data_IF_261000798547
#
_entry.id   IF_261000798547
#
_cell.length_a   1.000
_cell.length_b   1.000
_cell.length_c   1.000
_cell.angle_alpha   90.00
_cell.angle_beta   90.00
_cell.angle_gamma   90.00
#
_symmetry.space_group_name_H-M   'P 1'
#
loop_
_entity.id
_entity.type
_entity.pdbx_description
1 polymer ?
#
# COMPACT_ATOMS: atom_id res chain seq x y z
N UNK A 1 -5.16 23.98 -2.68
CA UNK A 1 -5.24 22.66 -2.34
C UNK A 1 -5.41 22.34 -3.58
N UNK A 2 -4.23 20.68 -3.98
CA UNK A 2 -4.83 20.26 -5.29
C UNK A 2 -5.93 19.74 -4.91
N UNK A 3 -6.76 19.23 -5.97
CA UNK A 3 -8.33 18.91 -5.88
C UNK A 3 -7.83 17.57 -6.75
N UNK A 4 -8.35 16.64 -6.52
CA UNK A 4 -8.73 15.16 -7.47
C UNK A 4 -8.01 15.57 -8.85
N UNK A 5 -7.74 15.10 -9.67
CA UNK A 5 -7.15 15.64 -11.38
C UNK A 5 -8.45 15.49 -11.65
N UNK A 6 -9.05 17.06 -12.66
CA UNK A 6 -9.93 16.96 -12.99
C UNK A 6 -10.13 16.02 -14.45
N UNK A 7 -11.53 14.90 -14.30
CA UNK A 7 -11.55 13.76 -15.14
C UNK A 7 -11.35 14.27 -16.51
N UNK A 8 -11.79 15.62 -17.30
CA UNK A 8 -11.94 16.13 -18.12
C UNK A 8 -10.59 17.06 -18.60
N UNK A 9 -9.17 16.65 -17.58
CA UNK A 9 -8.17 17.35 -17.83
C UNK A 9 -7.03 16.05 -18.54
N UNK A 10 -6.16 16.56 -19.69
CA UNK A 10 -5.38 16.29 -20.24
C UNK A 10 -4.65 14.94 -19.23
N UNK A 11 -4.06 13.58 -19.55
CA UNK A 11 -3.55 12.73 -18.91
C UNK A 11 -2.16 13.27 -18.71
N UNK A 12 -1.69 13.04 -17.71
CA UNK A 12 -0.38 13.13 -17.24
C UNK A 12 0.40 12.10 -17.53
N UNK A 13 1.77 12.11 -16.74
CA UNK A 13 3.04 11.32 -16.89
C UNK A 13 4.03 11.48 -17.63
N UNK A 14 4.68 12.33 -18.56
CA UNK A 14 5.50 12.50 -19.74
C UNK A 14 6.84 12.24 -19.11
N UNK A 15 7.42 11.32 -19.42
CA UNK A 15 9.21 11.62 -19.07
C UNK A 15 10.00 12.60 -19.72
N UNK A 16 11.14 13.09 -19.04
CA UNK A 16 12.00 14.03 -19.49
C UNK A 16 11.86 13.98 -20.39
N UNK A 17 12.62 13.49 -21.46
CA UNK A 17 12.38 13.63 -23.25
C UNK A 17 10.82 13.69 -23.91
N UNK A 18 9.90 13.79 -22.87
CA UNK A 18 8.37 13.81 -23.62
C UNK A 18 7.49 12.64 -24.13
N UNK A 19 8.12 11.49 -23.91
CA UNK A 19 7.32 10.44 -24.25
C UNK A 19 6.61 9.69 -23.12
N UNK A 20 5.24 9.25 -23.07
CA UNK A 20 4.63 8.66 -22.31
C UNK A 20 5.45 7.45 -21.17
N UNK A 21 5.56 7.89 -19.93
CA UNK A 21 6.40 6.37 -19.11
C UNK A 21 5.25 5.25 -19.09
N UNK A 22 6.15 3.95 -19.58
CA UNK A 22 5.37 2.91 -19.91
C UNK A 22 4.60 2.51 -21.31
N UNK A 23 4.84 3.66 -22.04
CA UNK A 23 4.12 4.15 -23.69
C UNK A 23 2.87 4.41 -23.49
N UNK A 24 2.44 4.92 -24.96
CA UNK A 24 1.27 6.08 -25.11
C UNK A 24 0.35 5.23 -25.03
N UNK A 25 0.09 3.55 -25.08
CA UNK A 25 -1.03 3.40 -24.34
C UNK A 25 -1.65 3.44 -22.94
N UNK A 26 -0.25 4.08 -22.02
CA UNK A 26 -0.99 4.91 -20.09
C UNK A 26 -1.25 6.10 -20.56
N UNK A 27 -0.82 6.56 -21.76
CA UNK A 27 -1.62 8.21 -22.11
C UNK A 27 -2.96 8.50 -21.98
N UNK A 28 -3.91 8.06 -20.71
CA UNK A 28 -5.09 7.94 -20.73
C UNK A 28 -5.72 8.35 -19.43
N UNK A 29 -7.16 8.94 -19.21
CA UNK A 29 -7.75 9.03 -18.09
C UNK A 29 -8.67 7.71 -17.90
N UNK A 30 -8.89 7.25 -19.12
CA UNK A 30 -9.99 6.17 -19.44
C UNK A 30 -9.32 4.73 -18.67
N UNK A 31 -10.21 3.65 -19.31
CA UNK A 31 -9.54 2.58 -18.54
C UNK A 31 -8.48 1.89 -19.86
N UNK A 32 -8.01 1.39 -19.32
CA UNK A 32 -7.03 0.29 -20.43
C UNK A 32 -6.56 -1.41 -20.26
N UNK A 33 -6.58 -2.09 -20.89
CA UNK A 33 -6.46 -3.44 -20.93
C UNK A 33 -5.62 -4.24 -21.82
N UNK A 34 -4.92 -4.89 -20.99
CA UNK A 34 -4.19 -6.17 -22.02
C UNK A 34 -4.86 -6.78 -23.08
N UNK A 35 -4.48 -7.05 -24.35
CA UNK A 35 -4.71 -7.90 -25.74
C UNK A 35 -5.87 -9.29 -25.04
N UNK A 36 -7.11 -9.34 -24.65
CA UNK A 36 -7.40 -10.81 -24.57
C UNK A 36 -7.82 -10.65 -22.53
N UNK A 37 -7.52 -9.32 -22.10
CA UNK A 37 -8.31 -9.41 -20.95
C UNK A 37 -9.56 -9.99 -20.63
N UNK A 38 -9.95 -10.71 -19.77
CA UNK A 38 -11.07 -10.65 -19.47
C UNK A 38 -11.67 -9.46 -18.81
N UNK A 39 -13.46 -9.33 -18.86
CA UNK A 39 -14.27 -8.22 -18.64
C UNK A 39 -14.01 -7.90 -17.51
N UNK A 40 -13.51 -6.87 -16.73
CA UNK A 40 -13.29 -5.82 -15.70
C UNK A 40 -14.46 -6.28 -14.60
N UNK A 41 -14.21 -6.75 -13.79
CA UNK A 41 -15.22 -6.43 -12.57
C UNK A 41 -16.07 -4.95 -12.51
N UNK A 42 -17.72 -5.33 -11.84
CA UNK A 42 -18.16 -4.51 -11.67
C UNK A 42 -17.87 -3.82 -10.52
N UNK A 43 -18.38 -2.06 -10.66
CA UNK A 43 -17.82 -1.72 -9.13
C UNK A 43 -16.74 -1.52 -8.75
N UNK A 44 -15.98 -1.05 -9.58
CA UNK A 44 -15.10 -0.18 -9.67
C UNK A 44 -14.81 1.29 -9.56
N UNK A 45 -15.33 1.50 -8.35
CA UNK A 45 -15.55 3.31 -7.93
C UNK A 45 -14.26 4.46 -7.81
N UNK A 46 -12.62 3.45 -7.97
CA UNK A 46 -11.28 4.49 -7.67
C UNK A 46 -11.20 4.97 -8.90
N UNK A 47 -10.56 6.22 -9.17
CA UNK A 47 -10.61 7.03 -9.72
C UNK A 47 -9.37 7.32 -11.01
N UNK A 48 -8.15 6.01 -10.31
CA UNK A 48 -6.94 5.73 -10.94
C UNK A 48 -6.71 4.05 -9.69
N UNK A 49 -6.27 3.44 -10.77
CA UNK A 49 -6.14 2.10 -9.96
C UNK A 49 -4.69 1.58 -11.74
N UNK A 50 -4.19 0.44 -11.17
CA UNK A 50 -3.46 -0.04 -11.98
C UNK A 50 -3.04 -1.85 -11.61
N UNK A 51 -3.53 -2.25 -12.35
CA UNK A 51 -2.84 -4.13 -12.31
C UNK A 51 -1.45 -3.86 -13.16
N UNK A 52 -0.71 -4.85 -12.56
CA UNK A 52 0.58 -5.08 -13.52
C UNK A 52 1.06 -6.50 -12.72
N UNK A 53 1.97 -7.36 -13.78
CA UNK A 53 2.35 -8.67 -13.54
C UNK A 53 4.37 -8.27 -12.95
N UNK A 54 4.11 -8.24 -11.49
CA UNK A 54 5.49 -7.63 -10.96
C UNK A 54 7.08 -8.27 -11.50
N UNK A 55 6.98 -9.31 -11.94
CA UNK A 55 8.24 -10.41 -12.47
C UNK A 55 8.83 -9.48 -14.02
N UNK A 56 7.67 -9.57 -15.03
CA UNK A 56 7.82 -8.74 -16.17
C UNK A 56 7.60 -7.58 -16.22
N UNK A 57 6.83 -7.21 -15.51
CA UNK A 57 6.76 -5.64 -15.38
C UNK A 57 5.20 -5.54 -16.19
N UNK A 58 4.78 -6.00 -17.33
CA UNK A 58 3.45 -5.83 -17.74
C UNK A 58 2.07 -5.17 -17.24
N UNK A 59 1.76 -4.16 -17.68
CA UNK A 59 0.12 -3.64 -17.07
C UNK A 59 -0.59 -4.58 -17.85
N UNK A 60 -1.19 -5.00 -17.09
CA UNK A 60 -2.54 -5.94 -17.53
C UNK A 60 -4.08 -5.46 -17.53
N UNK A 61 -3.82 -4.44 -16.78
CA UNK A 61 -5.29 -2.92 -16.74
C UNK A 61 -4.60 -1.83 -16.34
N UNK A 62 -5.28 -1.01 -16.38
CA UNK A 62 -5.31 -0.03 -15.35
C UNK A 62 -6.84 1.57 -15.91
N UNK A 63 -6.50 2.34 -14.92
CA UNK A 63 -7.21 3.58 -15.17
C UNK A 63 -6.76 4.73 -14.66
N UNK A 64 -6.64 5.42 -15.49
CA UNK A 64 -5.84 6.97 -15.29
C UNK A 64 -4.29 6.66 -14.40
N UNK A 65 -3.67 6.05 -15.22
CA UNK A 65 -2.40 5.28 -14.58
C UNK A 65 -1.06 6.62 -13.99
N UNK A 66 -1.49 7.36 -14.75
CA UNK A 66 -0.37 8.90 -14.29
C UNK A 66 -1.19 9.62 -13.70
N UNK A 67 -2.64 9.61 -13.21
CA UNK A 67 -3.44 10.76 -12.88
C UNK A 67 -2.62 11.27 -11.34
N UNK A 68 -2.70 12.62 -11.08
CA UNK A 68 -1.72 12.63 -10.28
C UNK A 68 -2.60 13.29 -8.72
N UNK A 69 -2.59 11.63 -7.63
CA UNK A 69 -3.60 12.05 -6.82
C UNK A 69 -2.65 12.48 -5.28
N UNK A 70 -2.96 12.52 -4.40
CA UNK A 70 -2.83 12.34 -2.78
C UNK A 70 -2.88 11.10 -2.54
N UNK A 71 -1.37 10.27 -2.38
CA UNK A 71 -1.08 8.84 -1.98
C UNK A 71 -1.53 8.97 -0.70
N UNK A 72 -1.78 9.70 0.09
CA UNK A 72 -2.40 9.13 1.38
C UNK A 72 -1.15 8.05 1.90
N UNK A 73 -1.40 7.50 2.82
CA UNK A 73 -0.31 6.12 3.85
C UNK A 73 0.24 4.86 2.54
N UNK A 74 -0.16 5.51 1.45
CA UNK A 74 0.27 4.28 0.12
C UNK A 74 1.94 4.80 0.02
N UNK A 75 1.88 5.89 -0.17
CA UNK A 75 3.17 6.61 -0.04
C UNK A 75 4.42 5.92 1.05
N UNK A 76 3.99 5.64 2.17
CA UNK A 76 4.79 4.51 2.68
C UNK A 76 5.76 3.03 2.63
N UNK A 77 4.69 3.13 0.86
CA UNK A 77 6.07 2.20 0.11
C UNK A 77 7.02 2.81 -0.27
N UNK A 78 6.80 3.61 -0.40
CA UNK A 78 8.58 4.59 -0.78
C UNK A 78 9.50 5.24 0.34
N UNK A 79 8.67 4.79 1.38
CA UNK A 79 9.24 5.07 2.59
C UNK A 79 10.19 4.08 3.08
N UNK A 80 9.35 3.03 3.14
CA UNK A 80 10.13 2.06 3.59
C UNK A 80 11.31 1.41 2.25
N UNK A 81 11.38 1.52 1.19
CA UNK A 81 11.97 1.47 -0.26
C UNK A 81 13.03 2.15 0.40
N UNK A 82 13.03 3.59 0.46
CA UNK A 82 14.11 4.49 1.03
C UNK A 82 14.61 4.32 2.24
N UNK A 83 14.36 3.79 2.89
CA UNK A 83 15.07 3.60 4.28
C UNK A 83 15.81 2.17 4.51
N UNK A 84 14.95 0.92 4.26
CA UNK A 84 15.66 -0.27 4.45
C UNK A 84 16.96 -0.52 3.81
N UNK A 85 17.48 0.50 3.40
CA UNK A 85 19.01 -0.28 3.01
C UNK A 85 19.75 1.32 3.41
N UNK A 86 19.47 2.08 4.29
CA UNK A 86 20.17 3.19 4.82
C UNK A 86 20.24 2.80 6.80
N UNK A 87 19.34 1.88 7.02
CA UNK A 87 19.12 1.48 8.72
C UNK A 87 19.18 0.11 8.49
N UNK A 88 20.15 0.14 9.83
CA UNK A 88 20.43 -1.30 10.19
C UNK A 88 19.17 -2.11 11.10
N UNK A 89 18.66 -3.19 10.39
CA UNK A 89 17.26 -3.67 11.12
C UNK A 89 17.08 -4.05 12.56
N UNK A 90 18.53 -3.97 12.97
CA UNK A 90 19.25 -4.23 14.57
C UNK A 90 19.13 -2.70 15.67
N UNK A 91 19.09 -1.74 14.83
CA UNK A 91 19.28 -0.52 15.38
C UNK A 91 17.82 -0.25 16.21
N UNK A 92 18.66 -0.03 17.78
CA UNK A 92 17.52 0.17 18.44
C UNK A 92 16.80 1.95 18.26
N UNK A 93 15.97 1.95 18.02
CA UNK A 93 15.34 3.37 17.84
C UNK A 93 14.47 3.36 19.60
N UNK A 94 15.06 4.28 20.47
CA UNK A 94 14.29 5.48 21.06
C UNK A 94 13.02 5.98 20.93
N UNK A 95 11.59 6.03 21.02
CA UNK A 95 10.56 6.76 20.47
C UNK A 95 10.23 8.15 21.61
N UNK A 96 10.11 9.12 21.00
CA UNK A 96 10.15 10.26 21.75
C UNK A 96 8.79 10.89 21.61
N UNK A 97 8.65 11.82 22.93
CA UNK A 97 7.02 12.51 23.02
C UNK A 97 6.53 13.14 21.37
N UNK A 98 7.39 13.49 20.51
CA UNK A 98 6.82 13.65 19.52
C UNK A 98 6.08 12.88 18.27
N UNK A 99 7.03 11.36 18.76
CA UNK A 99 6.77 10.39 17.89
C UNK A 99 5.16 10.04 18.49
N UNK A 100 5.41 10.29 19.35
CA UNK A 100 3.94 9.98 20.82
C UNK A 100 2.82 11.07 20.32
N UNK A 101 3.03 11.79 19.70
CA UNK A 101 1.96 13.17 19.83
C UNK A 101 1.43 13.10 18.33
N UNK A 102 1.97 12.36 17.41
CA UNK A 102 1.56 12.24 16.04
C UNK A 102 -0.06 12.44 15.43
N UNK A 103 -0.85 12.80 14.72
CA UNK A 103 -1.71 12.44 13.85
C UNK A 103 -1.96 11.49 13.21
N UNK A 104 -3.47 10.94 12.86
CA UNK A 104 -3.92 9.99 12.43
C UNK A 104 -3.67 8.39 12.70
N UNK A 105 -3.48 7.67 11.57
CA UNK A 105 -3.12 6.28 12.23
C UNK A 105 -1.38 5.89 12.61
N UNK A 106 -1.79 5.59 13.76
CA UNK A 106 -0.71 4.65 14.73
C UNK A 106 -0.32 3.69 15.03
N UNK A 107 0.49 2.93 15.41
CA UNK A 107 0.93 1.96 15.94
C UNK A 107 0.68 1.88 17.78
N UNK A 108 1.22 2.99 17.78
CA UNK A 108 1.03 3.30 19.27
C UNK A 108 2.84 3.46 20.15
N UNK A 109 3.44 4.24 19.64
CA UNK A 109 5.18 4.40 19.83
C UNK A 109 5.12 5.09 21.26
N UNK A 110 5.58 4.51 22.37
CA UNK A 110 5.25 5.30 23.46
C UNK A 110 6.89 6.19 23.62
N UNK A 111 6.63 7.19 24.58
CA UNK A 111 7.82 7.82 24.69
C UNK A 111 9.03 6.68 25.77
N UNK A 112 10.03 6.94 25.40
CA UNK A 112 11.39 6.37 26.01
C UNK A 112 10.84 4.55 25.45
N UNK A 113 9.94 3.77 24.86
CA UNK A 113 9.99 2.91 24.40
C UNK A 113 11.01 2.69 23.40
N UNK A 114 11.64 0.99 23.39
CA UNK A 114 12.46 0.81 22.39
C UNK A 114 12.28 0.18 21.67
N UNK A 115 12.15 0.01 20.35
CA UNK A 115 11.60 -0.59 19.10
C UNK A 115 13.46 -0.87 17.89
N UNK A 116 13.44 -1.96 18.04
CA UNK A 116 14.19 -2.16 17.04
C UNK A 116 13.68 -1.62 15.54
N UNK A 117 14.40 -1.29 14.80
CA UNK A 117 13.92 -0.71 13.06
C UNK A 117 13.31 -2.01 12.40
N UNK A 118 13.76 -2.97 12.28
CA UNK A 118 12.52 -4.13 11.47
C UNK A 118 11.52 -3.85 12.14
N UNK A 119 11.29 -3.95 13.48
CA UNK A 119 9.68 -3.83 14.07
C UNK A 119 9.14 -2.71 13.17
N UNK A 120 9.65 -1.80 13.15
CA UNK A 120 9.31 -0.91 13.30
C UNK A 120 8.84 -0.47 11.66
N UNK A 121 9.67 -1.11 10.53
CA UNK A 121 9.29 -1.64 9.30
C UNK A 121 8.16 -2.30 9.01
N UNK A 122 7.79 -3.71 9.46
CA UNK A 122 7.06 -4.10 9.79
C UNK A 122 5.67 -3.58 10.54
N UNK A 123 5.92 -2.65 11.44
CA UNK A 123 4.82 -1.74 11.65
C UNK A 123 4.18 -0.40 10.83
N UNK A 124 4.98 -0.27 9.94
CA UNK A 124 5.20 1.14 9.34
C UNK A 124 3.99 0.02 8.17
N UNK A 125 3.89 -0.85 7.54
CA UNK A 125 3.49 -1.46 6.64
C UNK A 125 2.08 -2.24 6.99
N UNK A 126 1.87 -3.00 8.46
CA UNK A 126 1.01 -3.47 9.06
C UNK A 126 -0.27 -2.28 9.50
N UNK A 127 -0.04 -1.42 10.23
CA UNK A 127 -0.95 -0.58 10.62
C UNK A 127 -0.82 0.77 10.28
N UNK A 128 -0.18 1.41 8.74
CA UNK A 128 -0.06 2.75 8.44
C UNK A 128 0.79 3.70 9.75
N UNK A 129 1.25 3.43 10.78
CA UNK A 129 2.32 4.22 11.72
C UNK A 129 2.33 4.82 11.31
N UNK A 130 2.07 6.48 11.22
CA UNK A 130 2.68 7.93 10.99
C UNK A 130 3.71 7.92 12.16
N UNK A 131 3.53 7.44 13.20
CA UNK A 131 4.11 7.62 14.42
C UNK A 131 5.66 7.01 13.89
N UNK A 132 5.72 6.03 13.40
CA UNK A 132 6.78 4.74 13.14
C UNK A 132 7.05 5.43 11.81
N UNK A 133 6.73 6.34 11.43
CA UNK A 133 7.26 6.95 9.88
C UNK A 133 7.98 7.82 10.16
N UNK A 134 7.64 8.91 11.08
CA UNK A 134 8.40 10.12 11.68
C UNK A 134 9.75 9.42 12.62
N UNK A 135 9.48 8.69 13.09
CA UNK A 135 10.80 7.63 13.74
C UNK A 135 11.85 7.38 13.42
N UNK A 136 11.46 6.58 11.68
CA UNK A 136 12.10 6.38 11.32
C UNK A 136 12.76 7.41 10.37
N UNK A 137 12.06 8.01 9.93
CA UNK A 137 12.59 9.55 9.23
C UNK A 137 13.49 10.21 10.31
N UNK A 138 13.44 10.60 11.55
CA UNK A 138 13.92 10.79 12.39
C UNK A 138 15.98 10.46 12.74
N UNK A 139 15.04 8.74 12.70
CA UNK A 139 16.62 8.48 12.85
C UNK A 139 17.54 8.26 11.45
N UNK A 140 17.29 8.06 10.35
CA UNK A 140 17.50 8.86 9.51
C UNK A 140 18.34 10.51 8.77
N UNK A 141 18.52 10.91 9.86
CA UNK A 141 18.50 12.49 9.49
C UNK A 141 17.45 13.02 9.46
N UNK A 142 16.33 13.30 10.32
CA UNK A 142 15.20 14.46 10.13
C UNK A 142 14.02 13.99 8.71
N UNK A 143 13.17 14.57 8.74
CA UNK A 143 11.70 14.67 8.08
C UNK A 143 12.79 14.91 6.82
N UNK A 144 13.13 16.51 6.57
CA UNK A 144 13.56 17.16 5.60
C UNK A 144 14.72 15.84 4.41
N UNK A 145 15.66 15.49 5.11
CA UNK A 145 16.62 14.57 4.70
C UNK A 145 15.93 13.17 3.69
N UNK A 146 14.94 13.04 4.71
CA UNK A 146 14.28 11.57 4.33
C UNK A 146 13.20 11.70 3.11
N UNK A 147 12.15 13.25 2.88
CA UNK A 147 11.66 13.48 1.53
C UNK A 147 12.68 14.05 0.86
N UNK A 148 14.21 14.43 0.80
CA UNK A 148 14.57 14.66 -0.85
C UNK A 148 15.37 12.88 -0.97
N UNK A 149 15.59 12.17 0.00
CA UNK A 149 15.96 11.25 -0.53
C UNK A 149 14.64 10.26 -1.15
N UNK A 150 13.48 10.52 -0.29
CA UNK A 150 12.60 9.31 -1.03
C UNK A 150 12.19 10.12 -2.29
N UNK A 151 12.15 11.57 -2.91
CA UNK A 151 12.46 12.16 -3.83
C UNK A 151 12.79 11.86 -4.93
N UNK A 152 14.73 11.79 -4.55
CA UNK A 152 15.32 11.04 -5.37
C UNK A 152 15.27 9.04 -5.73
N UNK A 153 14.74 8.80 -4.60
CA UNK A 153 14.36 7.41 -4.82
C UNK A 153 13.18 7.36 -5.55
N UNK A 154 12.58 7.72 -5.91
CA UNK A 154 11.33 7.78 -7.03
C UNK A 154 11.75 8.32 -8.00
N UNK A 155 12.56 9.79 -8.54
CA UNK A 155 13.31 10.08 -9.88
C UNK A 155 14.11 8.71 -10.09
N UNK A 156 15.06 7.92 -9.45
CA UNK A 156 15.93 7.14 -10.04
C UNK A 156 15.13 5.95 -10.58
N UNK A 157 14.03 5.40 -10.03
CA UNK A 157 13.11 4.72 -10.36
C UNK A 157 11.95 5.06 -11.58
N UNK A 158 12.20 6.27 -11.89
CA UNK A 158 11.50 7.02 -13.22
C UNK A 158 10.07 7.40 -12.49
N UNK A 159 9.58 7.28 -11.65
CA UNK A 159 8.03 8.28 -11.01
C UNK A 159 7.85 9.01 -10.89
N UNK A 160 7.92 9.64 -12.25
CA UNK A 160 7.65 11.18 -12.54
C UNK A 160 6.47 11.68 -12.30
N UNK A 161 5.67 10.85 -11.42
CA UNK A 161 4.14 11.90 -10.91
C UNK A 161 4.16 12.14 -10.03
N UNK A 162 5.46 11.54 -8.76
CA UNK A 162 5.93 11.38 -7.71
C UNK A 162 6.33 12.76 -7.07
N UNK A 163 5.55 13.67 -6.00
CA UNK A 163 6.33 14.55 -5.49
C UNK A 163 5.79 14.23 -3.91
N UNK A 164 7.21 13.98 -2.79
CA UNK A 164 6.76 13.76 -1.93
C UNK A 164 6.56 15.10 -0.37
N UNK A 165 5.89 15.24 -0.09
CA UNK A 165 5.68 16.01 0.97
C UNK A 165 6.47 15.94 2.11
N UNK A 166 5.87 13.87 2.96
CA UNK A 166 6.14 13.87 4.12
C UNK A 166 6.55 12.26 3.91
N UNK A 167 7.11 11.66 4.66
CA UNK A 167 7.11 10.32 5.24
C UNK A 167 5.89 9.47 4.92
N UNK A 168 4.94 9.65 5.42
CA UNK A 168 3.87 9.64 6.21
C UNK A 168 2.39 9.16 5.17
N UNK A 169 2.53 10.34 4.57
CA UNK A 169 1.95 11.09 3.34
C UNK A 169 0.35 11.24 4.30
N UNK A 170 0.78 12.31 5.37
CA UNK A 170 -0.32 13.03 5.68
C UNK A 170 -0.08 14.40 4.21
N UNK A 171 -1.12 14.64 4.45
CA UNK A 171 -1.66 15.83 3.19
C UNK A 171 -0.81 16.90 3.61
N UNK A 172 -0.05 17.15 2.23
CA UNK A 172 0.75 18.41 2.20
C UNK A 172 0.60 19.07 0.99
N UNK A 173 0.67 20.34 0.54
CA UNK A 173 0.55 21.05 -0.75
C UNK A 173 1.68 20.67 -1.60
N UNK A 174 1.08 20.47 -2.81
CA UNK A 174 2.20 19.95 -3.42
C UNK A 174 2.69 18.38 -3.84
N UNK A 175 2.30 17.69 -2.60
CA UNK A 175 2.46 16.38 -2.78
C UNK A 175 1.74 15.28 -3.96
N UNK A 176 2.15 14.65 -4.26
CA UNK A 176 1.06 13.96 -5.37
C UNK A 176 1.82 12.43 -5.58
N UNK A 177 1.27 11.50 -6.23
CA UNK A 177 1.74 10.05 -6.77
C UNK A 177 0.99 9.69 -7.80
N UNK A 178 1.03 8.69 -8.38
CA UNK A 178 0.26 8.22 -9.69
C UNK A 178 -0.06 6.82 -9.06
N UNK A 179 -0.77 6.47 -9.92
CA UNK A 179 -1.45 4.49 -9.33
C UNK A 179 -0.20 3.70 -10.50
N UNK A 180 0.30 4.59 -11.26
CA UNK A 180 1.86 3.53 -12.00
C UNK A 180 2.76 4.33 -10.75
N UNK A 181 2.95 4.74 -10.71
CA UNK A 181 4.58 5.16 -9.34
C UNK A 181 4.46 4.22 -8.34
N UNK A 182 3.09 4.29 -7.65
CA UNK A 182 2.94 3.35 -6.47
C UNK A 182 3.42 2.14 -6.92
N UNK A 183 2.94 1.73 -8.61
CA UNK A 183 3.60 0.28 -8.36
C UNK A 183 4.68 -0.24 -9.01
N UNK A 184 5.65 1.03 -9.34
CA UNK A 184 6.90 0.92 -9.22
C UNK A 184 7.62 0.39 -8.03
N UNK A 185 6.95 1.24 -7.20
CA UNK A 185 7.82 1.70 -5.37
C UNK A 185 7.04 -0.23 -5.57
N UNK A 186 6.00 -0.58 -5.16
CA UNK A 186 5.96 -1.76 -4.89
C UNK A 186 6.62 -3.23 -5.68
N UNK A 187 6.59 -2.68 -6.87
CA UNK A 187 7.29 -4.10 -7.65
C UNK A 187 8.52 -3.84 -7.15
N UNK A 188 9.30 -2.72 -6.62
CA UNK A 188 10.65 -2.96 -6.28
C UNK A 188 10.78 -3.49 -4.81
N UNK A 189 9.86 -3.13 -3.99
CA UNK A 189 9.97 -4.24 -2.52
C UNK A 189 9.64 -5.33 -2.67
N UNK A 190 8.77 -5.51 -3.49
CA UNK A 190 8.65 -7.28 -3.97
C UNK A 190 9.98 -8.04 -4.43
N UNK A 191 10.56 -7.75 -5.31
CA UNK A 191 12.02 -7.94 -5.68
C UNK A 191 13.04 -8.18 -4.84
N UNK A 192 13.15 -7.45 -3.38
CA UNK A 192 13.90 -7.66 -2.86
C UNK A 192 13.13 -8.78 -1.38
N UNK A 193 14.32 -9.57 -1.64
CA UNK A 193 13.98 -10.37 -0.46
C UNK A 193 13.69 -9.92 1.14
N UNK A 194 14.03 -9.19 1.52
CA UNK A 194 14.06 -8.67 2.98
C UNK A 194 12.57 -7.64 3.24
N UNK A 195 12.05 -6.34 2.30
CA UNK A 195 11.12 -6.11 2.09
C UNK A 195 10.01 -6.81 1.70
N UNK A 196 10.01 -7.75 0.65
CA UNK A 196 8.99 -8.63 0.82
C UNK A 196 8.78 -9.70 2.00
N UNK A 197 9.38 -10.10 2.51
CA UNK A 197 8.97 -10.63 4.18
C UNK A 197 8.35 -9.57 5.52
N UNK A 198 9.03 -7.94 5.18
CA UNK A 198 8.58 -6.91 5.91
C UNK A 198 6.94 -7.10 5.21
N UNK A 199 6.27 -6.57 3.74
CA UNK A 199 5.35 -7.12 3.31
C UNK A 199 4.28 -8.03 3.44
N UNK A 200 4.97 -9.10 3.85
CA UNK A 200 4.04 -10.65 4.09
C UNK A 200 3.52 -10.69 5.39
N UNK A 201 4.55 -10.27 6.37
CA UNK A 201 4.04 -10.04 7.90
C UNK A 201 2.95 -9.75 8.05
N UNK A 202 2.36 -10.84 8.51
CA UNK A 202 0.70 -11.16 9.07
C UNK A 202 0.23 -10.68 10.38
N UNK A 203 1.25 -10.56 11.61
CA UNK A 203 1.62 -10.40 13.01
C UNK A 203 2.39 -9.73 13.55
N UNK A 204 2.17 -8.85 14.38
CA UNK A 204 3.75 -8.55 14.83
C UNK A 204 3.34 -8.30 16.49
N UNK A 205 4.36 -8.20 17.00
CA UNK A 205 4.03 -8.62 18.58
C UNK A 205 4.77 -6.88 19.01
N UNK A 206 4.12 -5.46 19.69
CA UNK A 206 4.60 -4.94 20.30
C UNK A 206 5.20 -4.73 21.71
N UNK A 207 6.31 -4.50 21.76
CA UNK A 207 6.64 -4.42 23.16
C UNK A 207 5.31 -3.58 24.09
N UNK A 208 4.93 -4.26 25.64
CA UNK A 208 4.42 -3.58 26.41
C UNK A 208 4.51 -2.39 26.45
N UNK A 209 3.82 -1.29 27.05
CA UNK A 209 4.12 -0.17 27.21
C UNK A 209 4.39 -0.45 29.18
N UNK A 210 5.04 0.48 29.92
CA UNK A 210 5.42 -0.02 31.31
C UNK A 210 4.22 0.42 31.61
N UNK A 211 3.43 -0.46 32.75
CA UNK A 211 2.56 -1.01 33.70
C UNK A 211 1.17 -1.55 32.62
N UNK A 212 1.58 -2.40 31.66
CA UNK A 212 0.54 -2.23 30.33
C UNK A 212 0.91 -4.11 29.96
N UNK A 213 -0.14 -4.76 29.14
CA UNK A 213 -0.06 -6.03 28.55
C UNK A 213 0.68 -5.72 27.31
N UNK A 214 1.40 -6.59 26.71
CA UNK A 214 2.05 -6.77 24.95
C UNK A 214 0.79 -6.38 24.46
N UNK A 215 0.50 -5.71 23.49
CA UNK A 215 -0.60 -5.24 22.29
C UNK A 215 0.03 -6.42 20.99
N UNK A 216 -0.88 -6.87 20.77
CA UNK A 216 -0.58 -8.42 19.55
C UNK A 216 -1.73 -7.25 18.73
N UNK A 217 -0.86 -6.89 17.43
CA UNK A 217 -0.93 -6.21 16.18
C UNK A 217 -1.15 -7.23 15.09
N UNK A 218 -2.63 -7.34 14.10
CA UNK A 218 -2.70 -8.31 13.20
C UNK A 218 -3.40 -7.33 12.23
N UNK A 219 -2.69 -7.50 11.08
CA UNK A 219 -2.50 -6.82 10.12
C UNK A 219 -3.93 -6.48 9.50
N UNK A 220 -4.81 -5.12 9.53
CA UNK A 220 -5.57 -4.78 8.90
C UNK A 220 -6.43 -4.55 7.56
N UNK A 221 -5.53 -4.38 6.66
CA UNK A 221 -5.41 -4.59 5.20
C UNK A 221 -6.26 -6.15 4.86
N UNK A 222 -7.12 -6.16 4.53
CA UNK A 222 -7.39 -7.42 3.79
C UNK A 222 -7.36 -7.44 2.32
N UNK A 223 -6.46 -6.66 1.77
CA UNK A 223 -6.00 -6.80 0.27
C UNK A 223 -5.07 -7.82 0.19
N UNK A 224 -4.44 -8.06 1.33
CA UNK A 224 -3.12 -8.79 1.14
C UNK A 224 -3.47 -10.10 1.90
N UNK A 225 -4.47 -10.50 1.91
CA UNK A 225 -4.76 -12.29 1.76
C UNK A 225 -4.45 -13.07 0.69
N UNK A 226 -3.64 -13.66 0.90
CA UNK A 226 -2.73 -14.61 0.17
C UNK A 226 -4.22 -15.52 -0.30
N UNK A 227 -4.73 -15.97 -1.40
CA UNK A 227 -5.53 -16.85 -1.40
C UNK A 227 -4.38 -18.49 -1.83
N UNK A 228 -4.28 -19.42 -1.04
CA UNK A 228 -3.50 -20.68 -1.27
C UNK A 228 -4.00 -21.02 -2.87
N UNK A 229 -3.20 -20.28 -3.77
CA UNK A 229 -2.72 -21.08 -4.68
C UNK A 229 -1.44 -21.79 -4.91
N UNK A 230 -1.52 -23.17 -5.44
CA UNK A 230 -0.12 -23.86 -6.12
C UNK A 230 0.68 -23.48 -7.02
N UNK A 231 1.81 -23.26 -6.23
CA UNK A 231 2.65 -22.43 -6.58
C UNK A 231 3.30 -23.81 -8.14
N UNK A 232 3.43 -23.18 -9.63
CA UNK A 232 4.06 -24.06 -10.62
C UNK A 232 4.76 -22.55 -11.51
N UNK A 233 6.23 -22.98 -11.49
CA UNK A 233 6.68 -22.02 -12.34
C UNK A 233 6.58 -22.37 -13.85
N UNK A 234 6.08 -21.63 -14.58
CA UNK A 234 5.88 -21.58 -16.50
C UNK A 234 7.32 -20.68 -16.80
N UNK A 235 7.99 -20.91 -18.03
CA UNK A 235 9.03 -20.32 -18.76
C UNK A 235 8.09 -19.09 -19.08
N UNK A 236 8.58 -18.25 -19.74
CA UNK A 236 8.24 -16.81 -19.54
C UNK A 236 8.31 -16.90 -21.50
N UNK A 237 6.97 -16.33 -22.06
CA UNK A 237 6.64 -16.21 -23.85
C UNK A 237 7.09 -14.76 -23.58
N UNK A 238 7.94 -15.05 -25.14
CA UNK A 238 8.20 -13.70 -25.33
C UNK A 238 7.18 -12.19 -25.83
N UNK A 239 7.38 -11.43 -25.21
CA UNK A 239 6.25 -10.01 -25.23
C UNK A 239 6.46 -9.68 -26.81
N UNK A 240 5.01 -9.70 -27.12
CA UNK A 240 4.82 -9.03 -28.94
C UNK A 240 5.45 -7.56 -28.58
N UNK A 241 5.60 -7.16 -30.06
CA UNK A 241 5.92 -6.42 -30.51
C UNK A 241 4.84 -5.44 -30.06
N UNK A 242 5.10 -3.86 -29.26
CA UNK A 242 4.26 -3.09 -29.50
C UNK A 242 3.03 -2.76 -28.19
N UNK A 243 3.55 -4.19 -27.52
CA UNK A 243 2.98 -3.61 -26.10
C UNK A 243 2.75 -2.91 -24.93
N UNK A 244 2.61 -1.95 -23.72
CA UNK A 244 3.14 -1.23 -23.25
C UNK A 244 3.75 -2.21 -21.90
N UNK A 245 5.19 -1.67 -21.97
CA UNK A 245 6.49 -2.41 -20.96
C UNK A 245 7.13 -1.30 -20.71
N UNK A 246 7.97 -1.71 -19.43
CA UNK A 246 8.22 -0.70 -18.31
C UNK A 246 10.21 -1.33 -18.73
N UNK A 247 10.56 -0.12 -18.11
CA UNK A 247 12.15 -0.35 -18.24
C UNK A 247 12.69 -2.05 -16.99
N UNK A 248 13.19 -2.58 -17.50
CA UNK A 248 14.04 -3.82 -17.06
C UNK A 248 14.67 -3.43 -15.52
N UNK A 249 14.08 -3.84 -14.50
CA UNK A 249 14.89 -3.66 -13.30
C UNK A 249 16.80 -4.48 -13.94
N UNK A 250 17.40 -4.20 -12.70
CA UNK A 250 18.82 -5.15 -12.66
C UNK A 250 18.09 -6.50 -11.79
N UNK A 251 18.49 -7.81 -11.91
CA UNK A 251 18.06 -8.55 -12.04
C UNK A 251 16.49 -9.37 -12.18
N UNK A 252 16.92 -11.06 -12.23
CA UNK A 252 15.36 -11.94 -12.97
C UNK A 252 14.99 -12.36 -11.59
N UNK A 253 13.88 -11.97 -11.40
CA UNK A 253 12.62 -13.35 -10.75
C UNK A 253 11.62 -12.64 -11.32
N UNK A 254 11.05 -14.10 -12.53
CA UNK A 254 9.55 -13.51 -13.08
C UNK A 254 8.68 -14.87 -12.47
N UNK A 255 7.35 -13.86 -11.77
CA UNK A 255 6.51 -14.81 -11.63
C UNK A 255 5.13 -13.89 -11.17
N UNK A 256 4.28 -14.86 -11.11
CA UNK A 256 2.59 -13.97 -11.37
C UNK A 256 2.30 -13.30 -10.12
N UNK A 257 1.28 -12.46 -10.14
CA UNK A 257 0.86 -12.44 -8.55
C UNK A 257 -0.56 -11.40 -8.77
N UNK A 258 -1.31 -12.23 -8.09
CA UNK A 258 -2.81 -11.27 -8.39
C UNK A 258 -3.51 -11.53 -6.97
N UNK A 259 -3.88 -9.58 -6.73
CA UNK A 259 -4.38 -9.15 -5.77
C UNK A 259 -6.06 -9.08 -5.74
N UNK A 260 -7.27 -9.39 -4.87
CA UNK A 260 -8.22 -9.04 -5.07
C UNK A 260 -9.07 -7.90 -3.57
N UNK A 261 -8.89 -6.55 -4.15
CA UNK A 261 -9.90 -6.27 -3.09
C UNK A 261 -11.54 -6.50 -2.88
N UNK A 262 -11.82 -6.55 -1.96
CA UNK A 262 -13.52 -6.88 -1.66
C UNK A 262 -13.68 -5.84 -0.77
N UNK A 263 -14.46 -4.96 -1.02
CA UNK A 263 -15.27 -3.83 -0.09
C UNK A 263 -15.73 -4.87 0.63
N UNK A 264 -15.59 -4.98 2.13
CA UNK A 264 -16.89 -5.09 3.29
C UNK A 264 -17.08 -4.09 3.55
N UNK A 265 -18.46 -3.59 4.94
CA UNK A 265 -18.75 -3.06 5.58
C UNK A 265 -18.11 -3.30 7.23
N UNK A 266 -17.79 -1.74 7.70
CA UNK A 266 -17.14 -1.67 8.93
C UNK A 266 -18.80 -2.08 9.95
N UNK A 267 -17.97 -3.28 10.62
CA UNK A 267 -19.12 -3.96 12.06
C UNK A 267 -18.18 -3.13 12.98
N UNK A 268 -18.99 -1.96 13.24
CA UNK A 268 -18.66 -1.29 14.80
C UNK A 268 -18.73 -2.42 16.03
N UNK A 269 -17.68 -2.67 16.92
CA UNK A 269 -17.91 -3.31 17.91
C UNK A 269 -17.69 -2.53 19.15
N UNK A 270 -18.23 -1.85 19.76
CA UNK A 270 -18.33 -0.91 20.82
C UNK A 270 -19.20 -0.51 21.33
N UNK A 271 -18.91 -0.78 22.56
CA UNK A 271 -20.34 -0.85 23.72
C UNK A 271 -20.62 0.61 24.42
N UNK A 272 -21.03 1.28 23.26
CA UNK A 272 -21.76 2.90 24.12
C UNK A 272 -22.47 3.21 22.90
N UNK A 273 -23.50 3.96 22.88
CA UNK A 273 -24.50 4.54 22.23
C UNK A 273 -24.82 6.06 22.31
N UNK A 274 -24.32 6.95 21.48
CA UNK A 274 -25.14 7.99 21.41
C UNK A 274 -26.74 8.32 20.67
N UNK A 275 -27.69 8.99 21.29
CA UNK A 275 -28.75 8.51 20.61
C UNK A 275 -28.91 9.44 18.66
N UNK A 276 -29.94 8.56 17.73
CA UNK A 276 -30.29 9.04 16.80
C UNK A 276 -30.15 8.13 15.52
N UNK A 277 -30.23 6.70 15.90
CA UNK A 277 -30.19 5.81 14.51
C UNK A 277 -31.48 5.20 14.89
N UNK A 278 -32.46 5.12 13.65
CA UNK A 278 -33.74 5.05 13.98
C UNK A 278 -34.11 3.37 13.27
N UNK A 279 -34.98 2.44 13.58
CA UNK A 279 -35.20 1.32 13.45
C UNK A 279 -35.68 1.04 12.48
N UNK A 280 -34.71 -0.27 11.42
CA UNK A 280 -35.53 -0.61 10.40
C UNK A 280 -36.25 -2.21 10.89
N UNK A 281 -37.35 -2.55 10.32
CA UNK A 281 -38.06 -3.44 10.91
C UNK A 281 -37.35 -4.68 10.93
N UNK A 282 -37.39 -5.86 11.91
CA UNK A 282 -37.35 -7.36 12.12
C UNK A 282 -38.39 -7.73 11.23
N UNK A 283 -38.02 -8.61 10.62
CA UNK A 283 -38.91 -10.04 10.16
C UNK A 283 -38.25 -11.16 10.93
N UNK A 284 -39.50 -11.83 11.25
CA UNK A 284 -40.02 -12.65 12.01
C UNK A 284 -38.88 -14.11 11.92
N UNK A 285 -38.48 -15.09 12.27
CA UNK A 285 -38.17 -16.14 12.01
C UNK A 285 -39.43 -17.02 12.19
N UNK A 286 -39.42 -17.91 11.83
CA UNK A 286 -40.26 -19.32 12.05
C UNK A 286 -39.71 -20.34 13.07
N UNK A 287 -40.44 -20.70 13.65
CA UNK A 287 -40.11 -21.66 14.44
C UNK A 287 -40.87 -23.05 14.15
N UNK A 288 -40.16 -24.38 14.14
CA UNK A 288 -40.79 -25.68 13.77
C UNK A 288 -39.32 -26.70 14.67
N UNK A 289 -39.27 -27.13 16.03
CA UNK A 289 -39.72 -28.77 15.98
C UNK A 289 -38.74 -29.44 15.54
N UNK A 290 -38.18 -29.91 17.10
CA UNK A 290 -37.18 -31.22 17.02
C UNK A 290 -37.82 -32.03 17.33
N UNK A 291 -37.29 -33.52 17.11
CA UNK A 291 -37.18 -34.61 18.23
C UNK A 291 -36.14 -34.84 18.13
N UNK A 292 -35.23 -35.52 19.07
CA UNK A 292 -35.08 -36.51 19.98
C UNK A 292 -34.60 -37.32 19.13
N UNK A 293 -33.47 -38.19 19.95
CA UNK A 293 -32.61 -38.52 20.39
C UNK A 293 -31.40 -39.41 19.41
N UNK A 294 -30.68 -40.25 19.92
CA UNK A 294 -30.00 -40.16 20.97
C UNK A 294 -28.56 -41.20 20.91
N UNK A 295 -27.99 -40.75 21.83
CA UNK A 295 -26.44 -41.43 22.06
C UNK A 295 -25.79 -42.38 21.23
N UNK A 296 -24.13 -42.02 21.50
CA UNK A 296 -23.45 -41.91 22.67
C UNK A 296 -21.99 -40.87 22.72
#
# INVERSE_FOLDING_TARGET
>A
TPTVPHAAGPPQGSAADGSTVGGEGLDTRGVVTAEGAPPLPEGIDAHGWLVADAGTGQVLGARDPHGRYYPASTIKTLTLLTLAPQLDPAQVVVATAEDEAIEGSRVGLVRDGQYPVDLLFRALVMQSGNDVANALARVAGGVAPTVAAMNATAARLGASDTVVGTPSGLDVAGQSSSPYDLALFLRELVADPYTLDVLQTRIAQMPPRPGTRATRSSRRTRCWRTTPGRWAARPASPTPPGTPSWPRPSATAAGWWSASCRPNAARCTSRSRPPGCSTGASRPRPRSTRPAGWFD
#
